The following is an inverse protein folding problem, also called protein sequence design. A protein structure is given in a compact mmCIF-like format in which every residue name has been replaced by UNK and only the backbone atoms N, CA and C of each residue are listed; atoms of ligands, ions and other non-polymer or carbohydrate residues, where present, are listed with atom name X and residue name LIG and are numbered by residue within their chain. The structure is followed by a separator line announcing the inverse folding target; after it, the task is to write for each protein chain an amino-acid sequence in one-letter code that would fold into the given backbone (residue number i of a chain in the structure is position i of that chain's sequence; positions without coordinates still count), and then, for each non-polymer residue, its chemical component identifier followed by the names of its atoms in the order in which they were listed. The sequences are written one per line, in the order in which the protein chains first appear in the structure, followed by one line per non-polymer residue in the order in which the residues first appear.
data_IF_069715307285
#
_entry.id   IF_069715307285
#
_cell.length_a   1.000
_cell.length_b   1.000
_cell.length_c   1.000
_cell.angle_alpha   90.00
_cell.angle_beta   90.00
_cell.angle_gamma   90.00
#
_symmetry.space_group_name_H-M   'P 1'
#
loop_
_entity.id
_entity.type
_entity.pdbx_description
1 polymer ?
#
# COMPACT_ATOMS: atom_id res chain seq x y z
N UNK A 1 -27.20 57.90 11.75
CA UNK A 1 -27.81 56.51 10.90
C UNK A 1 -27.00 55.42 11.03
N UNK A 2 -27.31 53.97 11.71
CA UNK A 2 -26.44 53.13 12.02
C UNK A 2 -26.22 52.66 10.62
N UNK A 3 -24.77 52.40 9.97
CA UNK A 3 -24.71 51.46 8.91
C UNK A 3 -25.26 50.54 8.08
N UNK A 4 -25.88 49.51 9.24
CA UNK A 4 -27.28 48.87 8.45
C UNK A 4 -28.11 49.39 8.15
N UNK A 5 -28.32 50.12 8.44
CA UNK A 5 -29.90 50.76 8.40
C UNK A 5 -29.95 51.61 6.51
N UNK A 6 -28.61 52.42 6.56
CA UNK A 6 -28.08 53.03 5.25
C UNK A 6 -28.19 51.72 4.13
N UNK A 7 -27.43 50.74 4.23
CA UNK A 7 -27.80 49.34 3.60
C UNK A 7 -28.90 48.91 2.85
N UNK A 8 -30.06 49.31 4.20
CA UNK A 8 -31.05 48.48 3.47
C UNK A 8 -32.08 49.74 2.59
N UNK A 9 -31.78 51.03 3.06
CA UNK A 9 -32.23 52.17 2.72
C UNK A 9 -31.87 52.06 1.25
N UNK A 10 -30.84 52.03 1.13
CA UNK A 10 -30.51 51.49 -0.48
C UNK A 10 -30.90 50.31 -1.35
N UNK A 11 -31.55 49.88 -0.70
CA UNK A 11 -31.30 48.19 -1.03
C UNK A 11 -30.10 47.51 -1.67
N UNK A 12 -29.32 47.39 -0.77
CA UNK A 12 -28.08 47.02 -1.07
C UNK A 12 -28.54 45.26 -1.37
N UNK A 13 -28.67 44.69 -1.24
CA UNK A 13 -29.37 43.05 -1.18
C UNK A 13 -30.53 43.28 -2.42
N UNK A 14 -30.80 42.84 -2.91
CA UNK A 14 -32.04 42.63 -4.08
C UNK A 14 -31.89 41.25 -4.62
N UNK A 15 -33.18 41.48 -5.49
CA UNK A 15 -33.57 40.13 -6.15
C UNK A 15 -32.02 39.59 -6.69
N UNK A 16 -31.06 40.14 -7.66
CA UNK A 16 -30.17 39.79 -8.63
C UNK A 16 -29.21 39.33 -8.00
N UNK A 17 -28.92 40.33 -6.54
CA UNK A 17 -27.66 39.24 -6.09
C UNK A 17 -27.70 38.16 -5.82
N UNK A 18 -26.50 37.88 -6.42
CA UNK A 18 -26.19 36.46 -7.11
C UNK A 18 -25.59 35.60 -5.04
N UNK A 19 -24.58 36.27 -4.87
CA UNK A 19 -24.02 36.29 -3.29
C UNK A 19 -23.76 37.33 -2.18
N UNK A 20 -23.74 37.06 -1.00
CA UNK A 20 -23.48 37.98 0.42
C UNK A 20 -22.61 37.75 1.18
N UNK A 21 -21.38 38.21 1.56
CA UNK A 21 -20.15 37.40 1.93
C UNK A 21 -19.87 38.93 2.82
N UNK A 22 -19.58 38.08 4.15
CA UNK A 22 -19.18 38.44 5.45
C UNK A 22 -17.89 38.02 5.66
N UNK A 23 -16.56 38.31 5.71
CA UNK A 23 -15.39 37.92 6.34
C UNK A 23 -15.17 38.95 7.63
N UNK A 24 -14.81 38.28 8.79
CA UNK A 24 -14.44 38.32 10.27
C UNK A 24 -12.89 37.70 10.80
N UNK A 25 -12.28 38.70 10.87
CA UNK A 25 -11.03 38.17 11.27
C UNK A 25 -11.31 38.11 13.08
N UNK A 26 -10.61 37.33 13.74
CA UNK A 26 -10.73 37.08 15.68
C UNK A 26 -8.98 36.61 15.32
N UNK A 27 -8.65 37.47 16.51
CA UNK A 27 -7.02 36.85 17.28
C UNK A 27 -7.20 36.54 18.71
N UNK A 28 -6.99 35.52 19.18
CA UNK A 28 -6.76 35.32 20.17
C UNK A 28 -5.81 35.36 21.12
N UNK A 29 -5.11 36.27 21.75
CA UNK A 29 -3.63 36.43 22.34
C UNK A 29 -2.97 35.02 23.39
N UNK A 30 -3.85 34.37 23.80
CA UNK A 30 -3.62 33.52 25.04
C UNK A 30 -3.08 32.33 24.08
N UNK A 31 -3.83 31.93 23.45
CA UNK A 31 -3.55 30.80 22.04
C UNK A 31 -2.41 30.86 21.40
N UNK A 32 -2.51 32.50 20.74
CA UNK A 32 -2.07 33.01 19.66
C UNK A 32 -2.05 32.49 18.37
N UNK A 33 -3.30 31.95 18.23
CA UNK A 33 -4.53 31.52 17.13
C UNK A 33 -5.19 32.66 16.32
N UNK A 34 -5.11 32.78 15.05
CA UNK A 34 -6.36 33.90 13.95
C UNK A 34 -7.48 32.58 13.91
N UNK A 35 -8.27 33.44 13.57
CA UNK A 35 -9.22 32.60 13.15
C UNK A 35 -10.19 33.76 12.25
N UNK A 36 -10.09 32.96 10.46
CA UNK A 36 -11.23 33.84 9.39
C UNK A 36 -11.95 32.95 9.82
N UNK A 37 -13.42 33.98 10.01
CA UNK A 37 -14.78 33.51 9.52
C UNK A 37 -15.29 34.29 8.27
N UNK A 38 -15.28 33.10 7.89
CA UNK A 38 -16.26 33.59 6.16
C UNK A 38 -17.44 33.08 6.00
N UNK A 39 -18.94 34.29 6.09
CA UNK A 39 -19.95 33.76 6.22
C UNK A 39 -20.30 33.91 5.02
N UNK A 40 -21.33 32.79 3.89
CA UNK A 40 -21.92 33.34 2.61
C UNK A 40 -22.84 33.08 2.18
N UNK A 41 -23.97 33.55 1.96
CA UNK A 41 -25.35 33.49 2.02
C UNK A 41 -25.31 33.62 0.00
N UNK A 42 -25.49 32.13 -0.66
CA UNK A 42 -25.71 32.50 -2.31
C UNK A 42 -27.47 32.29 -2.70
N UNK A 43 -27.69 32.80 -3.50
CA UNK A 43 -28.84 33.11 -3.71
C UNK A 43 -28.68 32.10 -5.06
N UNK A 44 -29.83 30.54 -4.77
CA UNK A 44 -29.81 29.42 -5.73
C UNK A 44 -30.51 29.94 -6.70
N UNK A 45 -30.22 29.18 -8.23
CA UNK A 45 -31.22 29.46 -9.16
C UNK A 45 -32.86 29.96 -9.11
N UNK A 46 -33.12 29.03 -7.90
CA UNK A 46 -34.86 28.34 -7.51
C UNK A 46 -34.91 29.79 -6.84
N UNK A 47 -34.46 30.64 -6.66
CA UNK A 47 -34.32 31.07 -5.28
C UNK A 47 -34.60 30.77 -3.63
N UNK A 48 -34.10 29.97 -3.66
CA UNK A 48 -33.68 29.32 -2.28
C UNK A 48 -32.53 30.31 -1.52
N UNK A 49 -32.28 30.47 -0.30
CA UNK A 49 -31.07 30.52 0.21
C UNK A 49 -30.14 30.09 0.81
N UNK A 50 -28.84 29.49 0.34
CA UNK A 50 -28.28 28.50 1.02
C UNK A 50 -26.58 29.23 1.58
N UNK A 51 -26.92 29.15 2.99
CA UNK A 51 -25.69 29.86 4.11
C UNK A 51 -25.11 28.78 4.08
N UNK A 52 -23.46 29.53 4.26
CA UNK A 52 -22.20 28.77 4.31
C UNK A 52 -21.92 29.67 5.21
N UNK A 53 -21.35 28.63 6.48
CA UNK A 53 -20.43 29.15 7.46
C UNK A 53 -19.00 28.52 7.94
N UNK A 54 -17.85 29.09 7.03
CA UNK A 54 -16.96 28.18 6.90
C UNK A 54 -15.61 28.94 8.55
N UNK A 55 -14.99 27.93 9.49
CA UNK A 55 -13.95 29.19 10.39
C UNK A 55 -12.63 28.16 10.34
N UNK A 56 -11.91 29.28 9.65
CA UNK A 56 -10.81 28.45 9.57
C UNK A 56 -9.68 29.15 10.55
N UNK A 57 -8.52 28.12 10.96
CA UNK A 57 -7.51 28.19 12.20
C UNK A 57 -6.87 27.93 11.94
N UNK A 58 -5.73 29.74 12.52
CA UNK A 58 -4.36 29.12 11.88
C UNK A 58 -3.13 30.01 12.76
N UNK A 59 -2.14 29.67 12.56
CA UNK A 59 -1.21 30.37 13.54
C UNK A 59 -0.40 31.05 12.47
N UNK A 60 -0.45 32.69 12.99
CA UNK A 60 0.47 33.86 12.27
C UNK A 60 1.93 33.36 12.93
N UNK A 61 1.91 33.88 14.25
CA UNK A 61 3.24 33.69 14.98
C UNK A 61 3.88 32.73 15.06
N UNK A 62 5.24 32.41 14.47
CA UNK A 62 6.08 31.01 14.32
C UNK A 62 7.36 31.74 15.43
N UNK A 63 7.42 31.08 16.08
CA UNK A 63 8.96 30.56 17.57
C UNK A 63 9.05 31.97 17.83
N UNK A 64 7.82 31.71 19.00
CA UNK A 64 7.54 32.81 20.11
C UNK A 64 8.30 32.68 21.38
N UNK A 65 6.99 31.25 21.65
CA UNK A 65 7.60 30.94 23.14
C UNK A 65 8.75 29.15 22.93
N UNK A 66 8.61 29.18 24.17
CA UNK A 66 9.93 28.17 24.49
C UNK A 66 9.57 26.74 23.61
N UNK A 67 7.97 26.36 23.53
CA UNK A 67 7.80 24.91 23.02
C UNK A 67 8.14 25.30 21.48
N UNK A 68 8.09 26.74 21.14
CA UNK A 68 8.04 26.62 19.51
C UNK A 68 9.34 26.43 19.25
N UNK A 69 10.49 26.95 20.08
CA UNK A 69 12.12 26.73 19.79
C UNK A 69 12.40 25.11 19.78
N UNK A 70 11.62 24.09 20.70
CA UNK A 70 11.26 23.27 21.02
C UNK A 70 11.25 21.83 19.38
N UNK A 71 9.92 22.81 18.62
CA UNK A 71 9.85 22.77 17.27
C UNK A 71 10.51 22.79 16.12
N UNK A 72 11.22 23.89 16.59
CA UNK A 72 12.38 24.48 15.48
C UNK A 72 13.20 23.42 15.36
N UNK A 73 14.21 22.87 17.08
CA UNK A 73 14.84 22.13 16.69
C UNK A 73 14.57 20.47 16.26
N UNK A 74 13.32 20.48 16.34
CA UNK A 74 12.51 18.93 15.94
C UNK A 74 12.61 19.15 14.12
N UNK A 75 12.20 20.13 13.27
CA UNK A 75 11.94 20.74 12.27
C UNK A 75 13.14 20.36 11.31
N UNK A 76 14.20 21.14 12.08
CA UNK A 76 15.82 20.99 12.01
C UNK A 76 16.73 19.81 11.63
N UNK A 77 16.50 19.14 13.01
CA UNK A 77 16.46 17.45 12.99
C UNK A 77 15.51 16.68 11.55
N UNK A 78 14.69 16.65 11.57
CA UNK A 78 14.07 16.31 10.40
C UNK A 78 13.99 16.34 8.78
N UNK A 79 14.54 17.80 8.74
CA UNK A 79 14.96 17.87 7.49
C UNK A 79 16.54 17.41 6.98
N UNK A 80 17.51 17.13 8.06
CA UNK A 80 18.73 17.06 8.11
C UNK A 80 18.49 15.53 7.54
N UNK A 81 17.86 14.82 8.69
CA UNK A 81 17.25 13.34 8.36
C UNK A 81 16.91 12.71 7.21
N UNK A 82 15.83 13.94 6.46
CA UNK A 82 15.14 13.72 4.86
C UNK A 82 16.58 14.01 3.91
N UNK A 83 16.91 14.35 4.26
CA UNK A 83 18.48 15.49 2.91
C UNK A 83 19.32 13.87 3.04
N UNK A 84 19.66 13.04 4.11
CA UNK A 84 20.37 11.87 4.20
C UNK A 84 19.88 11.00 3.33
N UNK A 85 18.55 10.64 3.91
CA UNK A 85 17.81 9.41 3.08
C UNK A 85 17.38 9.85 1.65
N UNK A 86 17.27 11.08 1.27
CA UNK A 86 16.96 11.82 -0.10
C UNK A 86 18.58 10.95 -0.85
N UNK A 87 19.89 11.64 -0.28
CA UNK A 87 21.04 11.25 -1.14
C UNK A 87 20.98 9.97 -1.60
N UNK A 88 21.03 9.11 0.03
CA UNK A 88 20.62 7.80 -0.59
C UNK A 88 20.05 7.16 -1.32
N UNK A 89 18.82 7.70 -1.50
CA UNK A 89 17.45 7.01 -2.37
C UNK A 89 17.65 7.45 -3.87
N UNK A 90 18.48 9.08 -3.90
CA UNK A 90 18.41 9.18 -5.35
C UNK A 90 19.85 8.50 -6.00
N UNK A 91 20.79 8.05 -5.16
CA UNK A 91 22.07 7.52 -5.42
C UNK A 91 21.54 5.83 -5.80
N UNK A 92 20.37 5.25 -4.78
CA UNK A 92 19.85 4.14 -5.20
C UNK A 92 19.30 3.81 -6.67
N UNK A 93 18.73 5.05 -7.10
CA UNK A 93 17.72 5.45 -8.41
C UNK A 93 18.64 5.33 -9.73
N UNK A 94 19.84 6.21 -9.69
CA UNK A 94 20.35 6.39 -10.38
C UNK A 94 21.57 4.97 -10.67
N UNK A 95 21.90 4.00 -9.59
CA UNK A 95 22.78 2.73 -9.87
C UNK A 95 21.77 1.94 -10.28
N UNK A 96 20.63 1.54 -10.30
CA UNK A 96 19.37 0.41 -10.42
C UNK A 96 18.94 0.92 -11.66
N UNK A 97 18.73 2.08 -12.16
CA UNK A 97 17.91 2.48 -13.59
C UNK A 97 16.21 2.65 -13.35
N UNK A 98 16.19 2.51 -14.44
CA UNK A 98 14.27 2.09 -14.38
C UNK A 98 13.84 0.77 -13.36
N UNK A 99 14.77 0.05 -13.62
CA UNK A 99 14.19 -1.22 -13.05
C UNK A 99 14.36 -1.27 -11.21
N UNK A 100 14.03 0.04 -10.79
CA UNK A 100 13.89 0.17 -9.64
C UNK A 100 12.54 0.33 -9.26
N UNK A 101 11.76 0.90 -10.09
CA UNK A 101 10.03 1.26 -10.33
C UNK A 101 9.44 -0.26 -10.53
N UNK A 102 10.03 -1.15 -10.85
CA UNK A 102 9.31 -2.23 -10.93
C UNK A 102 8.39 -2.68 -9.82
N UNK A 103 9.31 -2.58 -8.50
CA UNK A 103 8.82 -3.11 -7.29
C UNK A 103 8.39 -2.25 -6.72
N UNK A 104 6.76 -2.59 -6.46
CA UNK A 104 5.17 -1.83 -5.35
C UNK A 104 6.35 -0.70 -4.59
N UNK A 105 6.80 -1.45 -3.63
CA UNK A 105 7.56 -1.10 -2.35
C UNK A 105 8.53 0.56 -2.71
N UNK A 106 9.66 0.31 -3.56
CA UNK A 106 10.21 0.88 -3.70
C UNK A 106 9.87 2.64 -4.11
N UNK A 107 8.30 2.60 -5.37
CA UNK A 107 7.43 3.00 -5.60
C UNK A 107 6.87 3.61 -4.76
N UNK A 108 6.40 3.33 -3.81
CA UNK A 108 6.10 3.61 -2.40
C UNK A 108 7.17 4.38 -1.93
N UNK A 109 8.04 4.09 -1.36
CA UNK A 109 9.66 4.51 -1.04
C UNK A 109 9.59 5.90 -1.71
N UNK A 110 9.54 6.23 -3.25
CA UNK A 110 9.94 7.33 -3.64
C UNK A 110 8.78 8.25 -3.87
N UNK A 111 7.61 7.72 -3.39
CA UNK A 111 6.38 8.98 -3.47
C UNK A 111 6.56 9.53 -2.54
N UNK A 112 7.05 8.64 -1.20
CA UNK A 112 7.07 9.24 0.00
C UNK A 112 8.34 10.32 -0.02
N UNK A 113 9.25 10.12 -0.40
CA UNK A 113 10.45 11.36 -0.40
C UNK A 113 9.84 12.27 -1.78
N UNK A 114 9.33 12.28 -2.47
CA UNK A 114 8.54 13.32 -3.20
C UNK A 114 7.42 13.92 -2.62
N UNK A 115 6.23 13.56 -1.27
CA UNK A 115 5.72 13.89 -0.84
C UNK A 115 6.72 14.65 0.38
N UNK A 116 7.05 14.27 0.98
CA UNK A 116 8.24 14.82 2.38
C UNK A 116 9.00 16.39 1.92
N UNK A 117 9.35 16.15 0.49
CA UNK A 117 10.19 17.06 -0.60
C UNK A 117 8.81 18.33 -0.79
N UNK A 118 7.64 17.76 -1.14
CA UNK A 118 6.48 18.58 -1.32
C UNK A 118 6.31 19.49 0.06
N UNK A 119 6.20 18.71 1.18
CA UNK A 119 5.87 19.42 2.45
C UNK A 119 6.67 20.66 3.41
N UNK A 120 8.25 19.89 2.56
CA UNK A 120 9.19 21.39 2.96
C UNK A 120 8.93 22.50 2.15
N UNK A 121 8.75 22.17 0.93
CA UNK A 121 8.69 23.16 0.02
C UNK A 121 7.26 24.21 0.67
N UNK A 122 6.35 23.92 0.66
CA UNK A 122 4.60 24.38 1.41
C UNK A 122 4.97 24.80 2.08
N UNK A 123 5.68 24.12 3.11
CA UNK A 123 6.38 24.72 5.03
C UNK A 123 6.89 26.15 4.53
N UNK A 124 7.90 26.30 3.38
CA UNK A 124 8.78 27.67 3.68
C UNK A 124 7.91 28.53 3.07
N UNK A 125 6.59 27.90 2.27
CA UNK A 125 5.85 29.04 1.48
C UNK A 125 5.09 29.52 2.61
N UNK A 126 5.03 28.93 3.60
CA UNK A 126 3.68 28.99 4.36
C UNK A 126 4.52 30.25 5.42
N UNK A 127 5.62 30.16 5.87
CA UNK A 127 6.62 30.85 6.47
C UNK A 127 6.82 32.03 5.98
N UNK A 128 6.88 32.18 4.53
CA UNK A 128 7.38 33.27 3.80
C UNK A 128 6.09 34.11 3.69
N UNK A 129 4.46 33.85 3.33
CA UNK A 129 3.46 34.22 3.45
C UNK A 129 3.02 34.82 4.82
N UNK A 130 3.66 34.03 5.89
CA UNK A 130 3.16 34.40 7.05
C UNK A 130 3.95 35.31 7.64
N UNK A 131 4.66 35.68 7.30
CA UNK A 131 6.05 36.77 7.96
C UNK A 131 5.46 38.14 6.66
N UNK A 132 5.14 38.04 5.44
CA UNK A 132 4.77 38.87 4.45
C UNK A 132 3.50 39.49 5.37
N UNK A 133 1.97 38.70 5.27
CA UNK A 133 1.19 39.16 6.08
C UNK A 133 0.99 39.78 7.16
N UNK A 134 1.58 39.06 8.57
CA UNK A 134 2.47 39.58 10.02
C UNK A 134 3.27 40.95 9.67
N UNK A 135 3.76 41.68 8.69
CA UNK A 135 4.50 42.83 8.20
C UNK A 135 3.36 43.70 7.56
N UNK A 136 2.22 43.28 6.94
CA UNK A 136 1.11 44.02 6.40
C UNK A 136 0.20 43.84 7.86
N UNK A 137 -0.37 43.37 8.69
CA UNK A 137 -0.64 43.55 10.01
C UNK A 137 -0.14 44.72 10.70
N UNK A 138 1.27 44.61 11.02
CA UNK A 138 2.03 45.45 11.49
C UNK A 138 1.96 47.01 11.30
N UNK A 139 1.76 47.61 9.71
CA UNK A 139 1.57 48.29 8.92
C UNK A 139 0.44 49.05 9.36
N UNK A 140 -0.62 48.09 9.37
CA UNK A 140 -2.17 48.63 9.30
C UNK A 140 -2.51 48.85 11.13
N UNK A 141 -1.52 48.58 11.87
CA UNK A 141 -2.29 48.75 13.42
C UNK A 141 -1.39 50.18 13.33
N UNK A 142 -2.04 51.35 13.04
CA UNK A 142 -1.73 52.44 13.45
C UNK A 142 -2.09 52.55 15.44
N UNK A 143 -1.17 53.64 15.60
CA UNK A 143 -1.60 53.81 17.10
C UNK A 143 -3.01 53.95 17.79
N UNK A 144 -3.86 53.93 16.91
CA UNK A 144 -4.96 53.58 17.41
C UNK A 144 -5.85 52.03 17.04
N UNK A 145 -5.12 51.33 16.76
CA UNK A 145 -6.32 49.65 16.15
C UNK A 145 -6.17 49.96 14.67
N UNK A 146 -6.72 48.31 14.36
CA UNK A 146 -6.66 47.91 12.82
C UNK A 146 -7.46 49.31 12.21
N UNK A 147 -7.14 49.84 11.45
CA UNK A 147 -7.89 51.68 10.51
C UNK A 147 -8.18 50.66 9.06
N UNK A 148 -7.73 49.60 8.83
CA UNK A 148 -8.21 48.81 7.29
C UNK A 148 -8.55 47.77 7.48
N UNK A 149 -9.29 46.37 7.22
CA UNK A 149 -9.63 45.22 6.76
C UNK A 149 -8.02 44.92 6.60
N UNK A 150 -7.56 43.56 6.86
CA UNK A 150 -6.49 43.14 6.12
C UNK A 150 -6.68 41.89 5.79
N UNK A 151 -6.99 41.20 4.58
CA UNK A 151 -7.28 39.76 3.90
C UNK A 151 -5.91 38.91 4.55
N UNK A 152 -6.55 37.99 5.85
CA UNK A 152 -5.61 36.21 5.87
C UNK A 152 -6.20 35.57 5.49
N UNK A 153 -7.04 35.71 4.07
CA UNK A 153 -7.79 34.57 3.44
C UNK A 153 -6.51 33.60 2.93
N UNK A 154 -5.60 34.63 2.56
CA UNK A 154 -4.39 34.15 1.60
C UNK A 154 -3.15 33.03 2.43
N UNK A 155 -3.39 33.86 3.87
CA UNK A 155 -2.46 32.91 5.03
C UNK A 155 -3.01 31.59 5.37
N UNK A 156 -4.51 31.83 5.80
CA UNK A 156 -4.91 30.51 6.05
C UNK A 156 -5.31 29.30 5.10
N UNK A 157 -5.08 29.77 3.75
CA UNK A 157 -5.44 28.36 3.12
C UNK A 157 -4.36 28.17 2.74
N UNK A 158 -2.69 28.93 2.55
CA UNK A 158 -1.50 28.08 2.74
C UNK A 158 -1.03 26.79 3.99
N UNK A 159 -2.02 27.89 5.48
CA UNK A 159 -1.75 27.10 6.46
C UNK A 159 -2.57 25.42 6.26
N UNK A 160 -3.60 25.64 5.75
CA UNK A 160 -4.82 24.76 5.50
C UNK A 160 -3.89 23.76 4.04
N UNK A 161 -3.54 24.13 3.72
CA UNK A 161 -2.82 23.44 2.70
C UNK A 161 -1.27 22.29 2.92
N UNK A 162 -0.57 23.09 4.13
CA UNK A 162 0.21 22.53 4.61
C UNK A 162 -0.43 21.49 5.35
N UNK A 163 -1.35 21.44 6.12
CA UNK A 163 -2.13 20.43 7.04
C UNK A 163 -2.49 19.48 6.09
N UNK A 164 -2.93 19.66 4.99
CA UNK A 164 -3.54 18.59 3.88
C UNK A 164 -2.28 17.43 3.40
N UNK A 165 -1.07 18.55 3.12
CA UNK A 165 0.12 18.13 2.13
C UNK A 165 0.66 17.03 3.69
N UNK A 166 1.36 17.42 4.82
CA UNK A 166 1.56 16.86 5.77
C UNK A 166 0.78 15.50 6.04
N UNK A 167 -0.75 15.73 6.19
CA UNK A 167 -1.35 14.43 6.55
C UNK A 167 -1.34 12.98 5.29
N UNK A 168 -1.50 13.73 4.04
CA UNK A 168 -0.56 12.32 3.00
C UNK A 168 0.54 12.45 3.29
N UNK A 169 1.21 13.34 3.42
CA UNK A 169 3.23 12.86 3.56
C UNK A 169 3.00 11.97 5.02
N UNK A 170 2.59 12.22 6.28
CA UNK A 170 2.16 10.94 7.33
C UNK A 170 1.45 9.93 7.24
N UNK A 171 0.22 9.78 5.98
CA UNK A 171 -0.45 8.60 5.72
C UNK A 171 0.55 7.69 4.81
N UNK A 172 1.47 8.42 3.64
CA UNK A 172 2.20 7.87 2.67
C UNK A 172 3.53 6.81 3.59
N UNK A 173 4.11 7.45 4.81
CA UNK A 173 5.49 7.46 5.24
C UNK A 173 4.85 6.65 6.43
N UNK A 174 3.78 6.20 6.74
CA UNK A 174 2.92 5.06 7.78
C UNK A 174 2.64 3.96 6.96
N UNK A 175 2.35 3.56 5.69
CA UNK A 175 2.23 2.73 4.70
C UNK A 175 3.94 2.43 4.40
N UNK A 176 4.84 3.27 4.44
CA UNK A 176 6.14 3.19 4.20
C UNK A 176 6.68 1.83 5.33
N UNK A 177 6.20 2.10 6.54
CA UNK A 177 6.33 1.47 7.68
C UNK A 177 6.39 0.13 7.90
N UNK A 178 4.76 -0.17 7.49
CA UNK A 178 4.43 -1.37 6.76
C UNK A 178 5.62 -2.72 6.07
N UNK A 179 6.58 -1.45 4.96
CA UNK A 179 7.76 -2.52 4.78
C UNK A 179 8.65 -2.63 5.65
N UNK A 180 8.88 -2.15 6.50
CA UNK A 180 9.98 -2.76 7.62
C UNK A 180 9.18 -3.45 8.78
N UNK A 181 7.49 -3.88 8.76
CA UNK A 181 6.88 -4.67 9.99
C UNK A 181 6.42 -6.29 8.79
N UNK A 182 7.01 -6.21 7.61
CA UNK A 182 7.23 -7.35 6.68
C UNK A 182 8.31 -8.41 7.32
N UNK A 183 9.27 -7.80 8.34
CA UNK A 183 9.97 -8.69 8.83
C UNK A 183 8.95 -10.08 9.50
N UNK A 184 7.93 -9.92 10.19
CA UNK A 184 7.15 -10.97 10.84
C UNK A 184 6.33 -12.26 9.85
N UNK A 185 6.62 -13.26 9.89
CA UNK A 185 6.36 -14.12 8.68
C UNK A 185 4.63 -14.06 8.38
N UNK A 186 4.04 -13.84 9.72
CA UNK A 186 2.48 -13.72 9.31
C UNK A 186 1.92 -12.53 8.49
N UNK A 187 2.83 -11.33 8.82
CA UNK A 187 2.64 -10.09 8.15
C UNK A 187 3.04 -10.09 6.78
N UNK A 188 3.99 -10.61 6.92
CA UNK A 188 4.62 -10.62 4.95
C UNK A 188 3.91 -11.67 4.16
N UNK A 189 2.87 -12.86 4.67
CA UNK A 189 2.39 -13.33 3.85
C UNK A 189 0.94 -12.76 3.89
N UNK A 190 0.05 -11.99 4.67
CA UNK A 190 -1.26 -10.96 4.51
C UNK A 190 -0.50 -9.49 3.44
N UNK A 191 0.80 -9.07 3.73
CA UNK A 191 0.71 -7.79 2.73
C UNK A 191 1.50 -8.35 1.43
N UNK A 192 1.33 -9.85 0.74
CA UNK A 192 1.81 -10.23 -0.21
C UNK A 192 0.51 -10.91 -0.56
N UNK A 193 -0.45 -11.04 -0.22
CA UNK A 193 -2.16 -11.76 -0.89
C UNK A 193 -2.30 -10.35 -1.57
N UNK A 194 -2.79 -9.31 -1.70
CA UNK A 194 -3.08 -8.41 -2.51
C UNK A 194 -2.17 -8.25 -4.31
N UNK A 195 -0.50 -8.24 -4.32
CA UNK A 195 -0.16 -8.93 -5.23
C UNK A 195 -0.43 -10.22 -6.03
N UNK A 196 -0.83 -11.13 -5.30
CA UNK A 196 -1.15 -12.41 -5.61
C UNK A 196 -2.72 -12.38 -6.35
N UNK A 197 -3.64 -12.21 -5.67
CA UNK A 197 -5.09 -12.13 -5.94
C UNK A 197 -5.37 -10.72 -7.02
N UNK A 198 -4.46 -9.74 -7.53
CA UNK A 198 -3.84 -8.83 -8.25
C UNK A 198 -5.36 -8.84 -9.56
N UNK A 199 -5.50 -9.73 -10.23
CA UNK A 199 -5.75 -10.55 -11.40
C UNK A 199 -6.92 -10.64 -11.59
N UNK A 200 -7.57 -11.36 -9.91
CA UNK A 200 -9.09 -12.05 -10.09
C UNK A 200 -9.91 -10.72 -9.10
N UNK A 201 -9.23 -9.89 -8.58
CA UNK A 201 -9.55 -8.62 -7.59
C UNK A 201 -9.58 -7.60 -9.09
N UNK A 202 -8.80 -7.37 -10.03
CA UNK A 202 -9.10 -6.93 -10.95
C UNK A 202 -10.08 -6.87 -12.07
N UNK A 203 -10.40 -8.17 -12.40
CA UNK A 203 -11.58 -8.58 -13.18
C UNK A 203 -13.26 -8.43 -12.87
N UNK A 204 -13.08 -8.71 -10.96
CA UNK A 204 -14.33 -8.67 -10.43
C UNK A 204 -14.15 -7.31 -9.94
N UNK A 205 -13.39 -6.29 -10.12
CA UNK A 205 -13.88 -4.92 -9.79
C UNK A 205 -14.47 -4.40 -10.79
N UNK A 206 -14.78 -4.11 -11.81
CA UNK A 206 -15.03 -4.35 -13.29
C UNK A 206 -16.18 -4.54 -13.02
N UNK A 207 -16.93 -5.37 -12.56
CA UNK A 207 -18.62 -6.09 -12.71
C UNK A 207 -19.16 -5.51 -11.48
N UNK A 208 -18.61 -5.35 -10.17
CA UNK A 208 -18.89 -4.34 -8.94
C UNK A 208 -18.99 -3.55 -9.73
N UNK A 209 -18.04 -2.30 -10.07
CA UNK A 209 -18.62 -0.82 -10.71
C UNK A 209 -19.12 -1.18 -11.54
N UNK A 210 -19.76 -1.77 -12.52
CA UNK A 210 -20.55 -1.46 -13.74
C UNK A 210 -21.91 -1.89 -12.93
N UNK A 211 -22.12 -2.70 -12.00
CA UNK A 211 -23.27 -2.96 -11.42
C UNK A 211 -23.74 -1.65 -10.07
N UNK A 212 -22.57 -0.52 -9.56
CA UNK A 212 -22.52 0.15 -8.73
C UNK A 212 -23.20 1.04 -9.48
N UNK A 213 -22.44 1.51 -10.57
CA UNK A 213 -22.63 2.64 -11.68
C UNK A 213 -24.51 2.49 -12.34
N UNK A 214 -25.09 1.32 -12.21
CA UNK A 214 -26.45 1.33 -11.86
C UNK A 214 -26.96 1.43 -10.84
N UNK A 215 -27.05 1.14 -10.20
CA UNK A 215 -27.13 1.63 -8.86
C UNK A 215 -27.46 3.55 -8.74
N UNK A 216 -26.43 3.60 -8.59
CA UNK A 216 -26.10 5.18 -8.75
C UNK A 216 -26.82 6.07 -9.86
N UNK A 217 -26.64 5.34 -10.96
CA UNK A 217 -27.58 6.46 -12.43
C UNK A 217 -29.37 5.71 -12.02
N UNK A 218 -29.55 5.04 -11.83
CA UNK A 218 -31.25 4.80 -11.10
C UNK A 218 -31.56 5.44 -9.85
N UNK A 219 -30.82 5.31 -8.71
CA UNK A 219 -30.69 6.18 -7.53
C UNK A 219 -30.87 7.15 -7.64
N UNK A 220 -30.32 8.00 -8.61
CA UNK A 220 -30.25 9.61 -9.23
C UNK A 220 -31.55 9.72 -9.56
N UNK A 221 -31.74 8.85 -10.53
CA UNK A 221 -33.20 9.05 -11.36
C UNK A 221 -34.54 8.74 -10.45
N UNK A 222 -34.58 8.00 -9.68
CA UNK A 222 -35.18 7.49 -9.23
C UNK A 222 -35.98 8.54 -8.27
N UNK A 223 -35.06 8.89 -6.84
CA UNK A 223 -34.86 9.62 -5.70
C UNK A 223 -34.35 11.14 -5.79
N UNK A 224 -33.50 11.32 -6.65
CA UNK A 224 -33.03 12.91 -6.76
C UNK A 224 -34.18 14.16 -6.68
N UNK A 225 -35.27 13.89 -6.82
CA UNK A 225 -35.97 15.13 -7.09
C UNK A 225 -36.66 14.95 -5.43
N UNK A 226 -36.85 13.89 -4.67
CA UNK A 226 -37.30 13.80 -3.22
C UNK A 226 -36.33 13.84 -2.52
N UNK A 227 -35.19 13.41 -2.62
CA UNK A 227 -34.20 13.28 -1.17
C UNK A 227 -32.72 13.89 -1.42
N UNK A 228 -32.41 14.85 -0.85
CA UNK A 228 -31.44 15.89 -1.43
C UNK A 228 -29.93 14.95 -1.05
N UNK A 229 -30.19 13.86 0.07
CA UNK A 229 -28.48 12.88 -0.53
C UNK A 229 -28.88 12.03 -2.12
N UNK A 230 -29.44 12.34 -2.35
CA UNK A 230 -29.85 11.69 -3.89
C UNK A 230 -29.64 12.71 -5.44
N UNK A 231 -29.64 13.97 -4.99
CA UNK A 231 -29.85 15.22 -5.78
C UNK A 231 -28.56 15.55 -7.15
N UNK A 232 -27.70 14.84 -6.10
CA UNK A 232 -25.90 14.83 -7.61
C UNK A 232 -25.70 13.51 -7.25
N UNK A 233 -24.76 12.92 -8.62
CA UNK A 233 -24.27 11.74 -9.02
C UNK A 233 -23.19 11.47 -7.79
N UNK A 234 -22.09 12.94 -7.40
CA UNK A 234 -21.74 12.39 -6.17
C UNK A 234 -22.41 12.16 -4.78
N UNK A 235 -23.14 13.19 -4.54
CA UNK A 235 -23.93 13.09 -3.20
C UNK A 235 -24.61 11.15 -3.35
N UNK A 236 -25.12 11.43 -4.25
CA UNK A 236 -26.05 9.55 -4.42
C UNK A 236 -25.07 8.43 -4.36
N UNK A 237 -23.37 8.65 -5.21
CA UNK A 237 -22.82 7.94 -4.88
C UNK A 237 -22.21 7.53 -3.32
N UNK A 238 -22.21 9.05 -2.85
CA UNK A 238 -21.90 8.71 -0.95
C UNK A 238 -23.05 7.93 -0.27
N UNK A 239 -23.93 8.47 -0.62
CA UNK A 239 -25.09 7.67 0.23
C UNK A 239 -25.00 6.06 -0.05
N UNK A 240 -24.85 5.31 -1.65
CA UNK A 240 -24.90 4.24 -1.44
C UNK A 240 -23.79 3.65 -0.79
N UNK A 241 -22.57 4.50 -0.79
CA UNK A 241 -21.53 3.72 0.23
C UNK A 241 -21.80 3.61 1.42
N UNK A 242 -22.51 4.85 2.19
CA UNK A 242 -22.83 4.22 3.34
C UNK A 242 -23.78 3.30 3.34
N UNK A 243 -24.71 3.15 2.81
CA UNK A 243 -25.55 1.72 2.50
C UNK A 243 -24.86 0.77 2.44
N UNK A 244 -24.00 0.81 1.85
CA UNK A 244 -23.38 -0.18 1.73
C UNK A 244 -21.76 -0.51 3.29
N UNK A 245 -22.36 0.10 4.30
CA UNK A 245 -21.45 0.33 5.22
C UNK A 245 -22.47 0.16 6.51
N UNK A 246 -23.94 0.04 6.41
CA UNK A 246 -24.60 -0.65 6.62
C UNK A 246 -25.41 1.21 8.14
N UNK A 247 -24.65 1.96 7.40
CA UNK A 247 -25.25 3.49 8.04
C UNK A 247 -25.76 4.02 7.31
N UNK A 248 -27.38 3.75 7.05
CA UNK A 248 -28.15 4.25 6.71
C UNK A 248 -28.90 5.03 7.40
N UNK A 249 -30.28 5.84 6.61
CA UNK A 249 -31.24 6.76 7.00
C UNK A 249 -32.55 5.73 6.40
N UNK A 250 -32.71 4.66 5.99
CA UNK A 250 -33.66 3.93 5.60
C UNK A 250 -34.94 4.11 5.19
N UNK A 251 -35.55 5.41 6.16
CA UNK A 251 -36.52 6.19 6.61
C UNK A 251 -36.95 6.79 5.39
N UNK A 252 -36.35 7.98 5.24
CA UNK A 252 -36.24 9.06 4.12
C UNK A 252 -36.20 8.09 2.47
N UNK A 253 -35.85 7.06 2.20
CA UNK A 253 -35.82 6.37 1.38
C UNK A 253 -37.23 5.73 1.19
N UNK A 254 -37.45 4.61 2.04
CA UNK A 254 -39.01 3.98 2.23
C UNK A 254 -40.15 4.68 2.37
N UNK A 255 -40.31 6.21 3.20
CA UNK A 255 -41.26 6.93 2.68
C UNK A 255 -41.34 7.98 1.68
N UNK A 256 -40.63 7.65 0.78
CA UNK A 256 -40.30 8.81 -0.63
C UNK A 256 -41.29 7.80 -1.58
N UNK A 257 -41.84 6.43 -1.50
CA UNK A 257 -41.67 5.70 -2.39
C UNK A 257 -42.50 4.50 -1.84
N UNK A 258 -43.48 4.06 -1.30
CA UNK A 258 -43.38 2.45 -0.61
C UNK A 258 -43.57 1.50 -1.29
N UNK A 259 -43.55 1.55 -2.61
CA UNK A 259 -43.27 0.34 -3.32
C UNK A 259 -42.08 0.45 -3.93
N UNK A 260 -41.25 1.36 -4.52
CA UNK A 260 -39.98 1.77 -5.42
C UNK A 260 -38.85 1.70 -3.98
N UNK A 261 -39.52 2.29 -3.09
CA UNK A 261 -38.18 2.00 -1.76
C UNK A 261 -37.64 1.32 -1.85
N UNK A 262 -38.91 0.32 -1.11
CA UNK A 262 -37.88 -1.09 -0.54
C UNK A 262 -37.60 -2.43 -1.30
N UNK A 263 -38.13 -1.91 -2.70
CA UNK A 263 -37.73 -2.88 -4.28
C UNK A 263 -36.09 -2.25 -4.66
N UNK A 264 -35.78 -1.02 -4.47
CA UNK A 264 -34.46 -0.35 -4.83
C UNK A 264 -33.62 -1.33 -3.98
N UNK A 265 -34.06 -0.69 -2.53
CA UNK A 265 -33.28 -1.24 -1.33
C UNK A 265 -33.04 -3.00 -1.03
N UNK A 266 -33.78 -3.64 -0.99
CA UNK A 266 -33.62 -4.61 -1.21
C UNK A 266 -32.98 -5.65 -2.47
N UNK A 267 -32.74 -4.96 -3.74
CA UNK A 267 -32.39 -5.67 -4.66
C UNK A 267 -30.86 -5.16 -4.25
N UNK A 268 -30.96 -3.91 -4.07
CA UNK A 268 -29.71 -3.47 -3.68
C UNK A 268 -28.82 -3.85 -2.44
N UNK A 269 -29.38 -4.30 -1.34
CA UNK A 269 -28.85 -5.11 -0.02
C UNK A 269 -28.37 -6.42 -1.03
N UNK A 270 -29.03 -7.04 -1.75
CA UNK A 270 -29.09 -8.47 -2.30
C UNK A 270 -27.61 -8.37 -3.29
N UNK A 271 -27.40 -7.26 -4.07
CA UNK A 271 -26.85 -7.49 -4.80
C UNK A 271 -25.00 -7.30 -3.87
N UNK A 272 -24.81 -6.26 -3.22
CA UNK A 272 -24.09 -5.89 -2.45
C UNK A 272 -23.65 -7.10 -1.35
N UNK A 273 -24.35 -7.87 -0.82
CA UNK A 273 -24.34 -9.08 -0.18
C UNK A 273 -23.46 -10.60 -0.94
N UNK A 274 -24.13 -10.74 -2.39
CA UNK A 274 -22.91 -11.45 -2.92
C UNK A 274 -22.42 -10.84 -3.93
N UNK A 275 -22.48 -9.84 -4.01
CA UNK A 275 -20.89 -8.88 -4.72
C UNK A 275 -20.05 -9.04 -3.85
N UNK A 276 -19.85 -8.53 -2.62
CA UNK A 276 -18.93 -8.16 -1.82
C UNK A 276 -19.01 -9.40 -0.63
N UNK A 277 -19.80 -10.05 -0.37
CA UNK A 277 -19.33 -11.10 0.75
C UNK A 277 -18.81 -12.26 -0.33
N UNK A 278 -19.77 -12.80 -0.85
CA UNK A 278 -19.42 -14.24 -1.68
C UNK A 278 -18.27 -14.43 -2.44
N UNK A 279 -18.71 -13.25 -3.29
CA UNK A 279 -17.08 -12.97 -4.40
C UNK A 279 -15.63 -12.72 -3.64
N UNK A 280 -15.62 -11.41 -3.08
CA UNK A 280 -14.50 -11.04 -2.35
C UNK A 280 -14.35 -12.01 -1.30
N UNK A 281 -14.67 -12.52 -0.75
CA UNK A 281 -14.34 -13.48 0.13
C UNK A 281 -13.53 -14.94 -0.51
N UNK A 282 -14.49 -15.35 -1.27
CA UNK A 282 -13.87 -16.81 -2.53
C UNK A 282 -12.41 -16.14 -2.68
N UNK A 283 -12.71 -14.50 -3.49
CA UNK A 283 -11.06 -14.92 -3.86
C UNK A 283 -10.19 -14.73 -2.67
N UNK A 284 -10.81 -13.84 -1.58
CA UNK A 284 -9.45 -13.92 -0.43
C UNK A 284 -9.18 -15.39 0.42
N UNK A 285 -10.03 -16.30 0.26
CA UNK A 285 -9.97 -17.76 0.74
C UNK A 285 -9.32 -18.43 -0.54
N UNK A 286 -9.30 -18.50 -1.90
CA UNK A 286 -8.44 -18.94 -2.39
C UNK A 286 -7.14 -19.04 -2.40
N UNK A 287 -6.42 -17.62 -2.46
CA UNK A 287 -5.63 -16.67 -2.66
C UNK A 287 -4.96 -16.87 -0.99
N UNK A 288 -5.32 -17.38 0.06
CA UNK A 288 -4.86 -17.84 1.43
C UNK A 288 -4.84 -19.34 1.14
N UNK A 289 -4.96 -20.31 0.53
CA UNK A 289 -4.89 -21.47 0.03
C UNK A 289 -4.02 -21.54 -1.09
N UNK A 290 -3.67 -21.08 -1.81
CA UNK A 290 -2.37 -21.01 -2.36
C UNK A 290 -1.22 -20.39 -1.66
N UNK A 291 -0.68 -21.77 -1.31
CA UNK A 291 0.18 -21.90 -0.24
C UNK A 291 1.57 -20.54 -0.67
N UNK A 292 1.84 -19.43 0.22
CA UNK A 292 2.51 -17.83 -0.30
C UNK A 292 3.54 -18.66 0.49
N UNK A 293 4.97 -18.17 -0.71
CA UNK A 293 6.24 -18.78 -0.26
C UNK A 293 6.80 -17.73 0.04
N UNK A 294 7.05 -17.29 1.05
CA UNK A 294 8.15 -16.12 1.42
C UNK A 294 9.10 -16.39 1.55
N UNK A 295 10.29 -17.01 0.99
CA UNK A 295 11.36 -17.98 1.88
C UNK A 295 12.40 -16.87 1.55
N UNK A 296 12.41 -15.22 0.07
CA UNK A 296 13.34 -14.32 0.40
C UNK A 296 12.73 -13.53 1.67
N UNK A 297 12.26 -13.18 2.33
CA UNK A 297 12.05 -11.99 3.11
C UNK A 297 12.80 -12.53 4.26
N UNK A 298 12.83 -14.29 4.56
CA UNK A 298 13.12 -14.72 5.77
C UNK A 298 14.46 -14.30 5.89
N UNK A 299 15.46 -14.63 4.83
CA UNK A 299 16.83 -14.74 4.87
C UNK A 299 17.12 -12.82 5.05
N UNK A 300 16.41 -11.66 4.72
CA UNK A 300 16.52 -10.74 5.27
C UNK A 300 16.74 -10.51 6.69
N UNK A 301 15.44 -10.84 6.56
CA UNK A 301 14.80 -10.78 8.61
C UNK A 301 15.72 -11.40 9.14
N UNK A 302 16.51 -12.54 8.99
CA UNK A 302 17.32 -13.03 9.68
C UNK A 302 18.86 -12.18 9.49
N UNK A 303 18.93 -11.63 8.65
CA UNK A 303 20.23 -11.21 8.26
C UNK A 303 19.94 -9.27 9.13
N UNK A 304 19.03 -8.89 9.33
CA UNK A 304 18.79 -7.88 9.64
C UNK A 304 18.33 -8.07 11.67
N UNK A 305 18.12 -8.87 11.80
CA UNK A 305 17.92 -9.52 13.24
C UNK A 305 19.29 -9.81 14.04
N UNK A 306 20.11 -10.28 13.21
CA UNK A 306 21.82 -10.78 13.08
C UNK A 306 22.63 -9.63 13.14
N UNK A 307 22.17 -8.81 12.40
CA UNK A 307 22.86 -7.02 12.56
C UNK A 307 22.42 -6.44 13.59
N UNK A 308 21.03 -6.28 14.30
CA UNK A 308 20.59 -5.97 14.99
C UNK A 308 21.13 -6.37 16.48
N UNK A 309 21.20 -7.75 16.83
CA UNK A 309 21.26 -8.01 17.91
C UNK A 309 23.15 -8.24 18.27
N UNK A 310 24.11 -8.32 16.96
CA UNK A 310 25.61 -7.96 17.10
C UNK A 310 25.70 -6.49 17.64
N UNK A 311 25.14 -5.16 17.02
CA UNK A 311 24.82 -3.92 17.59
C UNK A 311 24.81 -4.10 18.95
N UNK A 312 23.84 -4.25 19.56
CA UNK A 312 23.38 -4.87 21.14
C UNK A 312 24.28 -5.29 21.70
N UNK A 313 25.46 -6.52 20.99
CA UNK A 313 26.58 -6.66 21.98
C UNK A 313 25.68 -8.35 22.70
N UNK A 314 24.37 -8.55 21.90
CA UNK A 314 23.67 -9.66 22.71
C UNK A 314 24.66 -11.05 21.77
N UNK A 315 25.57 -11.58 21.68
CA UNK A 315 25.74 -12.61 20.80
C UNK A 315 25.04 -14.01 21.29
N UNK A 316 23.88 -13.81 20.33
CA UNK A 316 23.20 -15.27 19.94
C UNK A 316 24.02 -15.94 19.73
N UNK A 317 24.33 -17.57 20.52
CA UNK A 317 25.15 -18.61 19.57
C UNK A 317 24.21 -18.50 18.38
N UNK A 318 25.02 -19.97 17.42
CA UNK A 318 24.38 -20.12 16.13
C UNK A 318 23.04 -21.38 17.03
N UNK A 319 22.25 -20.95 16.52
CA UNK A 319 21.01 -22.42 17.04
C UNK A 319 20.87 -23.53 16.32
N UNK A 320 21.52 -24.58 16.90
CA UNK A 320 21.76 -25.86 16.22
C UNK A 320 20.61 -26.71 15.54
N UNK A 321 19.85 -25.69 14.47
CA UNK A 321 19.38 -26.05 13.66
C UNK A 321 20.15 -25.96 12.45
N UNK A 322 21.34 -25.26 12.57
CA UNK A 322 22.03 -25.21 11.07
C UNK A 322 22.99 -26.56 11.30
N UNK A 323 22.36 -27.52 11.03
CA UNK A 323 22.81 -29.11 10.59
C UNK A 323 21.78 -29.80 9.66
N UNK A 324 21.80 -28.28 8.54
CA UNK A 324 21.24 -28.88 7.10
C UNK A 324 22.41 -29.57 6.45
N UNK A 325 23.47 -30.34 7.24
CA UNK A 325 24.31 -31.35 5.81
C UNK A 325 23.82 -32.69 5.89
N UNK A 326 23.30 -33.03 7.19
CA UNK A 326 23.64 -34.87 7.16
C UNK A 326 21.95 -35.19 7.80
N UNK A 327 20.86 -35.26 7.33
CA UNK A 327 19.83 -36.36 7.14
C UNK A 327 19.38 -36.91 6.16
N UNK A 328 20.12 -36.35 4.44
CA UNK A 328 20.07 -37.26 3.00
C UNK A 328 21.22 -38.35 3.21
N UNK A 329 22.09 -38.82 4.23
CA UNK A 329 23.10 -39.68 4.13
C UNK A 329 22.51 -40.71 4.94
N UNK A 330 22.02 -40.94 6.33
CA UNK A 330 20.89 -42.55 6.65
C UNK A 330 19.60 -42.46 5.67
N UNK A 331 19.08 -41.30 5.23
CA UNK A 331 18.04 -41.78 3.89
C UNK A 331 18.10 -42.15 2.56
N UNK A 332 19.69 -41.96 2.52
CA UNK A 332 19.84 -42.11 1.16
C UNK A 332 20.74 -44.14 1.51
N UNK A 333 21.14 -44.10 2.53
CA UNK A 333 22.00 -45.20 2.95
C UNK A 333 21.07 -46.17 2.76
N UNK A 334 19.36 -45.93 3.72
CA UNK A 334 18.47 -47.00 3.67
C UNK A 334 17.62 -46.97 2.47
N UNK A 335 17.42 -46.16 1.51
CA UNK A 335 16.97 -46.44 0.52
C UNK A 335 18.19 -47.06 -1.09
N UNK A 336 19.62 -47.27 -0.17
CA UNK A 336 20.49 -48.08 -1.10
C UNK A 336 20.37 -49.55 -0.92
N UNK A 337 20.26 -49.22 0.93
CA UNK A 337 19.76 -50.90 0.92
C UNK A 337 18.54 -51.84 0.68
N UNK A 338 17.47 -50.98 0.58
CA UNK A 338 16.34 -51.27 -0.29
C UNK A 338 16.67 -51.66 -1.79
N UNK A 339 16.99 -50.88 -2.60
CA UNK A 339 17.35 -51.20 -3.53
C UNK A 339 18.72 -52.36 -4.29
N UNK A 340 19.37 -52.77 -2.97
CA UNK A 340 20.16 -53.78 -3.34
C UNK A 340 19.52 -54.82 -2.22
N UNK A 341 18.86 -54.70 -1.29
CA UNK A 341 17.98 -56.52 -1.31
C UNK A 341 16.75 -56.37 -2.26
N UNK A 342 16.30 -55.67 -3.31
CA UNK A 342 15.57 -55.70 -3.84
C UNK A 342 16.48 -56.16 -5.50
N UNK A 343 17.52 -56.04 -5.40
CA UNK A 343 18.28 -56.99 -6.65
C UNK A 343 18.27 -58.24 -6.11
N UNK A 344 19.36 -58.54 -5.29
CA UNK A 344 19.52 -59.66 -4.33
C UNK A 344 18.55 -60.44 -4.60
N UNK A 345 16.84 -60.04 -4.07
CA UNK A 345 15.86 -61.37 -4.71
C UNK A 345 15.88 -61.49 -5.94
N UNK A 346 16.01 -60.45 -6.92
CA UNK A 346 16.05 -60.90 -8.55
C UNK A 346 16.57 -61.56 -8.69
N UNK A 347 18.05 -61.69 -8.09
CA UNK A 347 19.19 -62.48 -8.75
C UNK A 347 18.80 -63.65 -8.39
N UNK A 348 18.32 -64.04 -6.89
CA UNK A 348 18.25 -65.61 -6.38
C UNK A 348 16.51 -65.79 -7.09
N UNK A 349 15.74 -65.26 -7.96
CA UNK A 349 14.92 -65.25 -8.34
C UNK A 349 15.31 -65.91 -9.90
N UNK A 350 15.95 -65.22 -10.26
CA UNK A 350 16.72 -65.65 -11.45
C UNK A 350 18.13 -66.98 -11.81
N UNK A 351 18.57 -67.24 -10.61
CA UNK A 351 19.19 -68.30 -10.30
C UNK A 351 18.20 -69.67 -9.88
N UNK A 352 16.92 -69.41 -9.57
CA UNK A 352 16.23 -70.20 -9.69
C UNK A 352 15.22 -70.87 -10.86
N UNK A 353 15.47 -70.13 -11.67
CA UNK A 353 14.43 -70.06 -12.89
C UNK A 353 15.95 -71.09 -14.06
N UNK A 354 16.79 -70.10 -14.06
CA UNK A 354 18.21 -70.70 -14.46
C UNK A 354 18.42 -72.51 -14.02
N UNK A 355 18.69 -73.84 -15.27
CA UNK A 355 18.99 -74.68 -14.72
C UNK A 355 20.33 -74.39 -14.84
N UNK A 356 21.17 -75.29 -13.74
CA UNK A 356 22.86 -74.86 -13.56
C UNK A 356 23.71 -76.03 -15.18
N UNK A 357 23.93 -75.29 -15.74
CA UNK A 357 25.57 -75.31 -16.71
C UNK A 357 26.36 -74.90 -16.15
N UNK A 358 26.81 -76.38 -16.19
CA UNK A 358 28.46 -76.16 -15.71
C UNK A 358 29.15 -75.89 -17.27
N UNK A 359 29.67 -74.73 -17.42
CA UNK A 359 30.50 -74.39 -18.13
C UNK A 359 31.44 -72.52 -18.58
N UNK A 360 31.99 -72.27 -17.52
CA UNK A 360 33.15 -71.34 -18.50
C UNK A 360 33.35 -70.55 -16.90
N UNK A 361 34.00 -70.45 -16.18
CA UNK A 361 34.51 -68.85 -15.53
C UNK A 361 34.62 -67.85 -16.53
N UNK A 362 33.99 -66.86 -15.95
CA UNK A 362 34.12 -65.53 -16.63
C UNK A 362 34.59 -64.87 -15.10
N UNK A 363 35.42 -64.11 -15.59
CA UNK A 363 36.59 -63.39 -14.75
C UNK A 363 36.26 -62.10 -14.79
N UNK A 364 35.43 -61.46 -14.21
CA UNK A 364 35.38 -60.00 -13.65
C UNK A 364 36.56 -58.96 -13.11
N UNK A 365 37.24 -58.48 -13.43
CA UNK A 365 38.34 -57.78 -13.18
C UNK A 365 37.48 -56.10 -12.76
N UNK A 366 37.32 -55.87 -11.48
CA UNK A 366 37.26 -54.73 -11.12
C UNK A 366 38.62 -54.43 -10.49
N UNK A 367 38.86 -53.52 -11.42
CA UNK A 367 39.97 -52.76 -11.19
C UNK A 367 39.98 -51.23 -9.87
N UNK A 368 39.74 -51.52 -8.50
CA UNK A 368 40.08 -50.55 -7.21
C UNK A 368 40.95 -49.67 -7.95
N UNK A 369 40.30 -48.29 -8.19
CA UNK A 369 41.09 -47.05 -8.07
C UNK A 369 41.07 -46.43 -6.38
N UNK A 370 42.68 -46.37 -6.01
CA UNK A 370 42.71 -45.98 -4.75
C UNK A 370 43.63 -44.86 -4.96
N UNK A 371 42.66 -43.63 -4.30
CA UNK A 371 43.81 -42.41 -4.39
C UNK A 371 43.44 -41.42 -3.10
N UNK A 372 44.43 -41.54 -2.29
CA UNK A 372 44.62 -40.75 -1.62
C UNK A 372 44.64 -39.15 -1.32
N UNK A 373 43.72 -38.71 -0.47
CA UNK A 373 44.11 -37.03 -0.26
C UNK A 373 45.26 -36.31 -0.09
N UNK A 374 45.95 -35.46 -0.73
CA UNK A 374 46.12 -34.27 -0.60
C UNK A 374 46.44 -33.14 -1.35
N UNK A 375 46.10 -32.13 -0.37
CA UNK A 375 46.34 -30.30 -0.81
C UNK A 375 45.89 -29.95 -1.62
N UNK A 376 44.82 -28.77 -1.36
CA UNK A 376 44.65 -27.21 -1.81
C UNK A 376 45.19 -27.18 -3.57
N UNK A 377 44.25 -26.68 -4.16
CA UNK A 377 44.09 -25.16 -4.52
C UNK A 377 43.47 -25.03 -6.33
N UNK A 378 42.41 -23.95 -6.13
CA UNK A 378 42.11 -23.56 -7.28
C UNK A 378 40.74 -24.10 -7.97
N UNK A 379 39.76 -22.61 -8.37
CA UNK A 379 38.62 -22.73 -9.29
C UNK A 379 38.80 -23.63 -10.62
N UNK A 380 37.88 -23.43 -11.58
CA UNK A 380 36.42 -23.06 -11.79
C UNK A 380 35.46 -23.83 -12.80
N UNK A 381 33.98 -23.91 -12.65
CA UNK A 381 32.84 -23.87 -13.37
C UNK A 381 33.14 -24.81 -14.41
N UNK A 382 31.97 -25.32 -14.90
CA UNK A 382 31.41 -25.37 -16.15
C UNK A 382 30.57 -27.04 -15.92
N UNK A 383 29.36 -26.88 -16.25
CA UNK A 383 28.06 -27.69 -17.02
C UNK A 383 28.58 -29.12 -17.60
N UNK A 384 27.92 -29.96 -17.77
CA UNK A 384 27.28 -30.54 -19.33
C UNK A 384 26.73 -31.71 -18.71
N UNK A 385 25.29 -31.32 -18.75
CA UNK A 385 24.15 -33.26 -19.20
C UNK A 385 24.93 -34.37 -19.84
N UNK A 386 25.10 -35.34 -19.40
CA UNK A 386 24.86 -36.73 -20.43
C UNK A 386 23.95 -37.84 -20.76
N UNK A 387 23.99 -37.22 -21.72
CA UNK A 387 22.95 -38.10 -22.96
C UNK A 387 23.48 -39.53 -23.49
N UNK A 388 22.68 -40.65 -22.61
CA UNK A 388 23.30 -41.70 -22.64
C UNK A 388 22.59 -42.51 -23.77
N UNK A 389 23.08 -42.49 -25.23
CA UNK A 389 22.54 -43.03 -26.34
C UNK A 389 22.68 -44.36 -26.33
N UNK A 390 21.70 -45.83 -26.66
CA UNK A 390 22.27 -46.77 -26.68
C UNK A 390 22.32 -47.52 -28.19
N UNK A 391 22.96 -47.79 -28.55
CA UNK A 391 23.20 -48.61 -30.01
C UNK A 391 23.14 -50.49 -29.87
N UNK A 392 22.00 -51.00 -30.39
CA UNK A 392 21.92 -52.19 -30.46
C UNK A 392 22.22 -52.62 -32.25
N UNK A 393 22.59 -53.41 -32.37
CA UNK A 393 23.20 -53.98 -33.80
C UNK A 393 22.54 -55.58 -34.08
N UNK A 394 22.16 -56.51 -34.96
CA UNK A 394 21.32 -57.68 -35.25
C UNK A 394 22.38 -58.08 -36.02
N UNK A 395 22.09 -59.51 -35.49
CA UNK A 395 23.20 -60.42 -35.59
C UNK A 395 23.15 -61.08 -37.24
N UNK A 396 23.84 -61.34 -38.15
CA UNK A 396 24.11 -61.92 -39.45
C UNK A 396 24.12 -63.23 -39.39
N UNK A 397 22.92 -64.08 -40.38
CA UNK A 397 23.41 -65.63 -40.39
C UNK A 397 24.20 -66.00 -41.29
N UNK A 398 24.60 -66.73 -41.13
CA UNK A 398 25.63 -67.47 -42.21
C UNK A 398 25.33 -69.13 -42.58
N UNK A 399 25.38 -69.96 -43.56
CA UNK A 399 25.60 -71.21 -43.75
C UNK A 399 24.25 -72.13 -44.59
N UNK A 400 24.26 -72.60 -45.67
CA UNK A 400 25.43 -73.24 -46.36
C UNK A 400 24.96 -73.48 -47.64
N UNK A 401 25.87 -73.77 -48.76
CA UNK A 401 25.96 -74.08 -50.11
C UNK A 401 26.11 -75.53 -49.65
N UNK A 402 25.37 -75.94 -50.89
CA UNK A 402 25.40 -77.85 -51.71
C UNK A 402 24.20 -78.25 -51.11
#
# INVERSE_FOLDING_TARGET
MSFINALKDSEYLDKYTESFTIDINFYDPNLKLFSVVHMAIDHSEIGSLMPEAKTTLFRLFQYESANDYTSLFLHIVFTLLFLVIHFKEVKSVVDTGWVYFTSPWNAVGWFSLICTATTISVFIKRYAVAADTLALVARSNGDLGFQEFVDLTTAAWWDACFKHVLGITVFINTISLLRIVRFSQTIGKLLALPGIMKEEILSFSVVAVVAFTAFISSGYLVFGSHIESYSDLYQTTYALFEMMLGRFFANEMLDSNPITGPIFFSTFMICIFILLMNFLMTIICDAISADVDVTHDRELADHVWRSFNAMLGFHSPPNNQDKAGEPKLEELQANLRLLQDGLDESLDICNSILPRDDRGRVNVRTRKCQTRASQKQSCPVIDTECKVTIHIEPASDTDSEV
#
